data_IF_427731950125
#
_entry.id   IF_427731950125
#
_cell.length_a   1.000
_cell.length_b   1.000
_cell.length_c   1.000
_cell.angle_alpha   90.00
_cell.angle_beta   90.00
_cell.angle_gamma   90.00
#
_symmetry.space_group_name_H-M   'P 1'
#
loop_
_entity.id
_entity.type
_entity.pdbx_description
1 polymer ?
#
# COMPACT_ATOMS: atom_id res chain seq x y z
N UNK A 1 -37.56 52.24 -29.86
CA UNK A 1 -37.43 50.95 -29.79
C UNK A 1 -38.41 50.41 -28.73
N UNK A 2 -38.98 48.89 -29.43
CA UNK A 2 -39.76 48.66 -28.73
C UNK A 2 -39.50 47.80 -27.52
N UNK A 3 -39.84 47.98 -26.51
CA UNK A 3 -38.98 47.31 -25.19
C UNK A 3 -39.47 46.04 -25.14
N UNK A 4 -40.47 45.52 -25.45
CA UNK A 4 -40.77 44.02 -25.45
C UNK A 4 -39.99 43.08 -26.30
N UNK A 5 -39.15 43.98 -27.79
CA UNK A 5 -37.98 43.20 -28.61
C UNK A 5 -36.85 43.18 -27.97
N UNK A 6 -36.28 44.43 -27.23
CA UNK A 6 -35.35 44.72 -26.03
C UNK A 6 -35.13 43.94 -25.15
N UNK A 7 -36.22 43.30 -24.22
CA UNK A 7 -36.67 42.05 -22.94
C UNK A 7 -36.31 40.37 -23.94
N UNK A 8 -36.85 40.37 -25.44
CA UNK A 8 -36.82 39.12 -25.91
C UNK A 8 -34.88 39.04 -26.36
N UNK A 9 -34.42 40.10 -27.07
CA UNK A 9 -32.99 39.61 -27.41
C UNK A 9 -32.25 39.22 -26.07
N UNK A 10 -32.85 40.04 -24.89
CA UNK A 10 -32.13 39.82 -23.70
C UNK A 10 -32.07 39.09 -23.17
N UNK A 11 -33.14 38.11 -23.15
CA UNK A 11 -33.78 36.27 -22.73
C UNK A 11 -32.54 35.73 -23.67
N UNK A 12 -33.03 35.70 -25.00
CA UNK A 12 -32.18 34.97 -25.64
C UNK A 12 -30.40 34.89 -25.65
N UNK A 13 -29.85 36.42 -25.25
CA UNK A 13 -28.94 36.80 -24.55
C UNK A 13 -28.25 35.83 -23.82
N UNK A 14 -29.40 35.92 -22.41
CA UNK A 14 -28.95 35.07 -21.30
C UNK A 14 -28.65 34.04 -21.44
N UNK A 15 -29.65 33.29 -22.46
CA UNK A 15 -29.80 31.98 -22.50
C UNK A 15 -28.55 31.33 -23.76
N UNK A 16 -28.13 32.06 -25.02
CA UNK A 16 -26.67 31.55 -24.78
C UNK A 16 -25.66 31.96 -23.87
N UNK A 17 -25.08 33.09 -23.00
CA UNK A 17 -24.51 33.08 -22.25
C UNK A 17 -24.43 31.79 -21.06
N UNK A 18 -25.34 31.15 -20.65
CA UNK A 18 -25.96 29.84 -20.19
C UNK A 18 -25.25 28.90 -20.79
N UNK A 19 -25.66 28.42 -21.49
CA UNK A 19 -25.05 27.80 -22.61
C UNK A 19 -23.70 27.79 -23.10
N UNK A 20 -23.28 28.83 -23.14
CA UNK A 20 -21.45 29.14 -22.96
C UNK A 20 -20.66 28.69 -21.77
N UNK A 21 -21.27 29.19 -21.20
CA UNK A 21 -20.67 29.08 -19.26
C UNK A 21 -20.70 27.57 -19.06
N UNK A 22 -21.94 26.79 -19.46
CA UNK A 22 -21.59 25.36 -18.98
C UNK A 22 -20.74 24.85 -20.21
N UNK A 23 -20.77 25.28 -21.25
CA UNK A 23 -19.41 24.20 -22.26
C UNK A 23 -18.28 24.95 -21.52
N UNK A 24 -18.01 25.87 -21.29
CA UNK A 24 -16.43 26.71 -20.21
C UNK A 24 -16.13 25.63 -19.38
N UNK A 25 -17.62 25.54 -18.14
CA UNK A 25 -17.24 24.87 -17.24
C UNK A 25 -16.87 23.26 -17.55
N UNK A 26 -17.30 22.87 -18.58
CA UNK A 26 -16.70 21.36 -18.94
C UNK A 26 -15.52 21.26 -19.48
N UNK A 27 -14.87 22.09 -19.84
CA UNK A 27 -13.84 22.10 -20.39
C UNK A 27 -12.37 22.40 -19.21
N UNK A 28 -13.06 23.50 -18.25
CA UNK A 28 -12.39 23.79 -17.41
C UNK A 28 -12.02 22.70 -16.12
N UNK A 29 -12.98 22.00 -16.47
CA UNK A 29 -13.29 20.73 -15.22
C UNK A 29 -12.30 19.55 -15.84
N UNK A 30 -12.36 19.35 -16.95
CA UNK A 30 -11.58 18.56 -17.75
C UNK A 30 -10.00 19.11 -17.24
N UNK A 31 -9.67 20.15 -17.84
CA UNK A 31 -8.37 20.70 -17.60
C UNK A 31 -7.77 20.37 -16.11
N UNK A 32 -9.03 21.08 -15.01
CA UNK A 32 -8.36 21.15 -13.94
C UNK A 32 -8.05 19.67 -13.33
N UNK A 33 -9.21 18.96 -13.41
CA UNK A 33 -8.87 17.44 -13.20
C UNK A 33 -7.38 16.85 -13.99
N UNK A 34 -7.12 17.03 -15.21
CA UNK A 34 -5.76 16.77 -15.72
C UNK A 34 -4.17 17.99 -14.67
N UNK A 35 -4.82 18.78 -14.33
CA UNK A 35 -3.56 19.60 -13.57
C UNK A 35 -3.88 18.89 -12.20
N UNK A 36 -4.79 18.46 -11.47
CA UNK A 36 -4.68 18.15 -10.16
C UNK A 36 -4.21 16.52 -10.03
N UNK A 37 -4.55 15.72 -11.16
CA UNK A 37 -3.52 14.56 -11.12
C UNK A 37 -1.68 14.79 -11.22
N UNK A 38 -1.47 15.87 -12.42
CA UNK A 38 -0.34 15.63 -12.28
C UNK A 38 0.25 16.49 -11.01
N UNK A 39 -0.80 17.53 -10.05
CA UNK A 39 -0.25 18.08 -8.92
C UNK A 39 -0.29 17.07 -8.24
N UNK A 40 -0.83 15.96 -7.93
CA UNK A 40 -0.82 14.92 -7.21
C UNK A 40 0.51 13.99 -7.39
N UNK A 41 0.62 13.49 -8.24
CA UNK A 41 1.94 12.76 -8.85
C UNK A 41 3.03 14.03 -8.48
N UNK A 42 3.04 15.01 -8.41
CA UNK A 42 4.40 15.67 -8.06
C UNK A 42 4.13 15.75 -6.68
N UNK A 43 3.06 15.68 -5.95
CA UNK A 43 3.08 16.44 -4.26
C UNK A 43 3.42 14.64 -3.99
N UNK A 44 3.20 13.28 -4.36
CA UNK A 44 3.38 12.18 -3.73
C UNK A 44 5.30 11.91 -3.83
N UNK A 45 5.34 12.55 -5.26
CA UNK A 45 6.69 12.71 -5.63
C UNK A 45 7.23 13.19 -4.49
N UNK A 46 6.98 14.62 -4.33
CA UNK A 46 7.95 15.09 -3.11
C UNK A 46 7.76 14.63 -1.85
N UNK A 47 6.54 14.06 -1.75
CA UNK A 47 6.40 13.33 -0.26
C UNK A 47 7.54 12.26 0.34
N UNK A 48 7.78 11.44 -1.15
CA UNK A 48 8.61 10.60 -1.34
C UNK A 48 10.38 10.61 -1.29
N UNK A 49 10.06 12.21 -1.98
CA UNK A 49 11.39 12.74 -1.42
C UNK A 49 12.18 13.11 -0.47
N UNK A 50 11.20 13.56 0.85
CA UNK A 50 11.31 14.33 1.88
C UNK A 50 11.48 12.76 2.62
N UNK A 51 10.95 11.81 2.46
CA UNK A 51 11.12 10.73 3.10
C UNK A 51 12.01 9.74 3.15
N UNK A 52 12.60 9.67 1.69
CA UNK A 52 14.09 9.53 1.58
C UNK A 52 15.27 10.43 2.08
N UNK A 53 15.07 11.27 2.05
CA UNK A 53 16.05 12.65 2.35
C UNK A 53 16.18 12.53 4.37
N UNK A 54 15.00 12.33 4.92
CA UNK A 54 14.96 11.98 6.32
C UNK A 54 15.47 10.41 6.81
N UNK A 55 15.03 9.84 5.56
CA UNK A 55 15.86 8.23 5.79
C UNK A 55 17.27 8.49 5.67
N UNK A 56 17.57 9.00 4.50
CA UNK A 56 19.34 9.01 4.36
C UNK A 56 19.94 9.58 5.42
N UNK A 57 19.34 11.11 5.68
CA UNK A 57 20.44 11.85 7.04
C UNK A 57 19.89 11.02 8.26
N UNK A 58 19.21 10.32 8.61
CA UNK A 58 18.74 9.46 9.77
C UNK A 58 19.76 8.16 9.64
N UNK A 59 20.17 7.18 8.89
CA UNK A 59 20.90 6.58 8.53
C UNK A 59 22.67 7.13 8.55
N UNK A 60 22.99 8.19 8.04
CA UNK A 60 24.32 8.93 8.51
C UNK A 60 24.19 9.47 9.96
N UNK A 61 23.42 9.94 10.88
CA UNK A 61 23.46 9.72 12.38
C UNK A 61 23.51 8.79 12.80
N UNK A 62 22.70 8.04 12.46
CA UNK A 62 22.60 6.48 13.07
C UNK A 62 23.68 5.71 13.67
N UNK A 63 24.54 5.95 12.11
CA UNK A 63 25.60 4.97 11.46
C UNK A 63 27.03 6.16 12.67
N UNK A 64 26.47 7.14 12.72
CA UNK A 64 27.93 7.90 13.69
C UNK A 64 27.91 7.55 14.99
N UNK A 65 26.85 6.78 15.46
CA UNK A 65 26.31 6.48 16.76
C UNK A 65 26.69 4.66 17.34
N UNK A 66 27.36 3.95 17.08
CA UNK A 66 28.39 2.70 16.93
C UNK A 66 29.20 3.29 18.81
N UNK A 67 28.08 3.50 19.70
CA UNK A 67 28.63 3.61 21.28
C UNK A 67 27.98 4.85 22.02
N UNK A 68 26.63 4.47 22.43
CA UNK A 68 26.54 4.69 23.79
C UNK A 68 24.71 4.04 23.92
N UNK A 69 24.29 2.81 24.77
CA UNK A 69 23.72 2.63 25.53
C UNK A 69 22.23 2.75 25.78
N UNK A 70 21.52 2.11 26.02
CA UNK A 70 20.23 1.93 26.86
C UNK A 70 18.89 2.29 26.22
N UNK A 71 18.33 1.28 25.01
CA UNK A 71 16.67 0.95 25.21
C UNK A 71 17.06 0.17 25.88
N UNK A 72 16.27 0.44 27.34
CA UNK A 72 16.16 -0.55 28.25
C UNK A 72 15.15 -1.38 28.31
N UNK A 73 15.44 -2.27 29.11
CA UNK A 73 14.68 -3.74 29.38
C UNK A 73 13.15 -3.44 29.73
N UNK A 74 12.37 -3.49 28.82
CA UNK A 74 11.50 -4.04 29.32
C UNK A 74 10.70 -5.23 29.08
N UNK A 75 10.61 -6.00 29.97
CA UNK A 75 10.10 -7.61 30.04
C UNK A 75 11.12 -8.62 30.26
N UNK A 76 10.50 -8.56 31.57
CA UNK A 76 11.52 -9.72 32.02
C UNK A 76 11.36 -11.43 31.68
N UNK A 77 12.15 -11.71 32.49
CA UNK A 77 11.77 -13.39 32.78
C UNK A 77 10.50 -14.27 33.22
N UNK A 78 10.50 -15.08 32.25
CA UNK A 78 9.64 -15.95 32.70
C UNK A 78 9.69 -17.42 31.52
N UNK A 79 10.27 -18.58 32.27
CA UNK A 79 10.32 -19.80 31.93
C UNK A 79 9.48 -20.44 31.32
N UNK A 80 9.17 -21.49 30.97
CA UNK A 80 8.33 -22.74 30.81
C UNK A 80 7.16 -22.64 29.99
N UNK A 81 7.05 -22.70 28.54
CA UNK A 81 6.20 -23.82 28.35
C UNK A 81 6.91 -24.35 26.78
N UNK A 82 7.61 -25.65 26.93
CA UNK A 82 7.70 -26.20 25.71
C UNK A 82 6.45 -26.89 24.84
N UNK A 83 6.16 -25.55 23.65
CA UNK A 83 5.74 -26.06 22.42
C UNK A 83 5.69 -25.23 21.21
N UNK A 84 6.58 -26.07 20.31
CA UNK A 84 7.24 -24.80 19.40
C UNK A 84 8.36 -25.24 18.71
N UNK A 85 9.11 -27.05 19.19
CA UNK A 85 10.03 -26.74 18.53
C UNK A 85 10.12 -27.35 16.42
N UNK A 86 8.81 -27.77 16.55
CA UNK A 86 8.05 -27.85 14.97
C UNK A 86 7.64 -26.43 14.27
N UNK A 87 7.22 -25.86 14.68
CA UNK A 87 7.09 -24.90 14.16
C UNK A 87 7.78 -23.75 13.60
N UNK A 88 9.24 -23.66 14.14
CA UNK A 88 10.22 -23.09 13.42
C UNK A 88 10.82 -24.02 12.74
N UNK A 89 10.91 -24.96 12.40
CA UNK A 89 11.49 -25.96 11.30
C UNK A 89 10.89 -25.48 9.63
N UNK A 90 9.65 -25.73 10.19
CA UNK A 90 8.51 -25.31 8.61
C UNK A 90 9.08 -23.96 8.42
N UNK A 91 8.84 -22.80 9.13
CA UNK A 91 9.00 -21.65 8.80
C UNK A 91 10.54 -21.25 8.28
N UNK A 92 11.55 -22.31 8.73
CA UNK A 92 13.23 -22.19 8.33
C UNK A 92 13.15 -23.22 6.80
N UNK A 93 12.38 -23.77 6.55
CA UNK A 93 12.01 -24.40 5.35
C UNK A 93 11.46 -23.57 4.55
N UNK A 94 10.37 -22.93 4.63
CA UNK A 94 9.78 -21.57 3.56
C UNK A 94 10.87 -20.98 3.59
N UNK A 95 11.64 -20.32 4.53
CA UNK A 95 12.39 -19.31 4.07
C UNK A 95 13.89 -19.80 3.05
N UNK A 96 14.31 -21.14 3.71
CA UNK A 96 15.35 -21.75 2.09
C UNK A 96 14.60 -21.82 0.84
N UNK A 97 13.20 -21.81 0.39
CA UNK A 97 12.74 -22.30 -0.41
C UNK A 97 12.94 -20.75 -1.30
N UNK A 98 12.03 -19.66 -0.50
CA UNK A 98 12.72 -18.27 -1.12
C UNK A 98 13.68 -17.75 -1.43
N UNK A 99 14.83 -18.39 -0.31
CA UNK A 99 16.38 -18.11 -0.94
C UNK A 99 16.74 -18.60 -2.44
N UNK A 100 16.18 -19.92 -2.58
CA UNK A 100 16.55 -21.22 -4.11
C UNK A 100 15.84 -20.45 -5.32
N UNK A 101 14.87 -20.14 -4.84
CA UNK A 101 13.61 -19.10 -5.50
C UNK A 101 14.80 -17.64 -6.30
N UNK A 102 15.22 -16.86 -5.60
CA UNK A 102 15.80 -15.74 -5.48
C UNK A 102 17.10 -15.81 -6.12
N UNK A 103 17.67 -16.87 -5.55
CA UNK A 103 19.00 -17.45 -6.41
C UNK A 103 19.19 -17.99 -7.51
N UNK A 104 17.73 -18.21 -8.77
CA UNK A 104 17.16 -19.33 -9.53
C UNK A 104 17.95 -20.98 -9.60
N UNK A 105 17.68 -21.20 -8.45
CA UNK A 105 18.33 -22.63 -8.43
C UNK A 105 16.93 -23.74 -8.60
N UNK A 106 15.73 -22.80 -8.21
CA UNK A 106 14.33 -23.72 -8.49
C UNK A 106 13.43 -22.42 -9.28
N UNK A 107 12.73 -23.15 -10.18
CA UNK A 107 11.44 -22.67 -11.40
C UNK A 107 10.53 -22.11 -10.61
N UNK A 108 9.88 -21.31 -10.81
CA UNK A 108 8.23 -20.63 -9.71
C UNK A 108 7.31 -21.78 -9.73
N UNK A 109 7.42 -22.74 -11.03
CA UNK A 109 6.23 -23.58 -11.25
C UNK A 109 6.62 -25.03 -10.15
N UNK A 110 7.70 -24.61 -9.66
CA UNK A 110 7.98 -25.49 -8.78
C UNK A 110 8.17 -25.32 -7.80
N UNK A 111 8.41 -24.32 -7.15
CA UNK A 111 8.17 -23.43 -6.36
C UNK A 111 6.53 -23.49 -5.94
N UNK A 112 5.68 -22.82 -6.62
CA UNK A 112 4.35 -23.11 -6.29
C UNK A 112 3.51 -24.40 -6.01
N UNK A 113 4.19 -25.47 -6.32
CA UNK A 113 3.40 -26.74 -6.13
C UNK A 113 3.95 -27.30 -4.99
N UNK A 114 5.29 -26.78 -4.55
CA UNK A 114 5.77 -27.25 -3.32
C UNK A 114 4.95 -26.63 -2.22
N UNK A 115 4.97 -25.55 -2.52
CA UNK A 115 4.27 -24.58 -1.76
C UNK A 115 2.54 -25.12 -1.11
N UNK A 116 1.77 -25.21 -2.51
CA UNK A 116 0.51 -25.76 -2.04
C UNK A 116 0.46 -27.60 -1.44
N UNK A 117 1.11 -27.82 -1.49
CA UNK A 117 1.95 -29.10 -0.85
C UNK A 117 1.34 -29.43 0.67
N UNK A 118 2.17 -28.50 0.99
CA UNK A 118 3.01 -28.14 2.64
C UNK A 118 1.40 -27.19 3.01
N UNK A 119 1.06 -26.14 2.53
CA UNK A 119 -0.11 -25.75 2.99
C UNK A 119 -1.37 -26.40 3.16
N UNK A 120 -1.79 -27.72 1.81
CA UNK A 120 -2.97 -28.03 2.52
C UNK A 120 -2.62 -29.38 3.12
N UNK A 121 -1.38 -29.36 3.83
CA UNK A 121 -1.29 -29.87 5.36
C UNK A 121 -1.71 -29.75 6.32
N UNK A 122 -0.71 -28.07 6.40
CA UNK A 122 -1.00 -27.33 7.59
C UNK A 122 -2.36 -27.26 7.94
N UNK A 123 -3.12 -26.54 6.88
CA UNK A 123 -4.45 -26.43 6.95
C UNK A 123 -5.64 -27.60 7.74
N UNK A 124 -5.05 -28.62 6.98
CA UNK A 124 -5.96 -30.01 7.63
C UNK A 124 -5.70 -30.25 9.04
N UNK A 125 -4.63 -30.24 9.92
CA UNK A 125 -3.89 -30.00 11.10
C UNK A 125 -4.47 -28.82 11.82
N UNK A 126 -4.77 -27.75 11.50
CA UNK A 126 -4.88 -26.76 12.20
C UNK A 126 -7.19 -26.75 11.86
N UNK A 127 -8.17 -27.25 10.98
CA UNK A 127 -9.24 -27.45 11.04
C UNK A 127 -9.83 -28.33 12.32
N UNK A 128 -8.64 -29.47 11.64
CA UNK A 128 -9.21 -30.38 12.57
C UNK A 128 -9.08 -30.31 14.35
N UNK A 129 -8.39 -29.52 14.72
CA UNK A 129 -8.36 -29.41 16.00
C UNK A 129 -9.15 -28.38 16.61
N UNK A 130 -9.61 -27.35 15.37
CA UNK A 130 -10.64 -26.32 15.62
C UNK A 130 -11.97 -27.47 16.26
N UNK A 131 -12.59 -28.90 15.39
CA UNK A 131 -12.72 -29.16 15.43
C UNK A 131 -13.32 -29.96 16.56
N UNK A 132 -12.32 -30.32 17.36
CA UNK A 132 -12.68 -31.34 18.50
C UNK A 132 -12.72 -30.10 19.73
N UNK A 133 -12.49 -28.95 19.49
CA UNK A 133 -13.01 -27.83 20.67
C UNK A 133 -14.07 -27.19 20.80
N UNK A 134 -15.15 -27.53 19.21
CA UNK A 134 -16.57 -27.72 19.53
C UNK A 134 -17.51 -28.56 19.71
N UNK A 135 -17.26 -30.01 20.40
CA UNK A 135 -17.85 -31.08 20.99
C UNK A 135 -17.45 -31.25 22.37
#
# INVERSE_FOLDING_TARGET
>A
MDTKRALYYAAVAIGALIAVSVIVSVVSAILSLAWAVVSAAVSLAVLAGIVYVAYRVGSWLSDGDDGAGAADRVGGPRPSASTGIEAGDAANRRERLRRQYVEGEIDEAEFERRIARELETEDLDEIERELERER
#
